data_IF_476928909182
#
_entry.id   IF_476928909182
#
_cell.length_a   1.000
_cell.length_b   1.000
_cell.length_c   1.000
_cell.angle_alpha   90.00
_cell.angle_beta   90.00
_cell.angle_gamma   90.00
#
_symmetry.space_group_name_H-M   'P 1'
#
loop_
_entity.id
_entity.type
_entity.pdbx_description
1 polymer ?
#
# COMPACT_ATOMS: atom_id res chain seq x y z
N UNK A 1 -13.78 -0.14 1.42
CA UNK A 1 -14.57 -0.38 1.87
C UNK A 1 -15.45 0.20 2.17
N UNK A 2 -16.56 0.07 1.56
CA UNK A 2 -17.63 1.17 1.38
C UNK A 2 -18.46 1.86 3.17
N UNK A 3 -18.67 0.55 3.70
CA UNK A 3 -19.04 0.83 5.60
C UNK A 3 -17.63 0.75 6.50
N UNK A 4 -16.95 1.27 6.20
CA UNK A 4 -15.60 1.28 7.09
C UNK A 4 -15.78 -0.05 8.38
N UNK A 5 -16.28 -1.34 7.77
CA UNK A 5 -15.86 -2.34 8.83
C UNK A 5 -14.13 -3.28 7.82
N UNK A 6 -14.06 -4.08 8.93
CA UNK A 6 -12.91 -5.34 8.47
C UNK A 6 -13.34 -6.78 9.14
N UNK A 7 -12.73 -7.43 8.95
CA UNK A 7 -13.60 -9.01 9.25
C UNK A 7 -13.32 -9.23 11.19
N UNK A 8 -12.49 -8.44 11.36
CA UNK A 8 -12.03 -8.52 12.90
C UNK A 8 -11.11 -9.76 13.15
N UNK A 9 -10.66 -10.46 12.16
CA UNK A 9 -10.28 -11.46 13.05
C UNK A 9 -10.43 -13.19 13.09
N UNK A 10 -11.51 -12.70 12.66
CA UNK A 10 -12.47 -13.74 12.17
C UNK A 10 -12.04 -14.70 11.20
N UNK A 11 -12.48 -16.20 11.20
CA UNK A 11 -12.15 -16.90 9.98
C UNK A 11 -13.19 -16.52 8.90
N UNK A 12 -13.12 -17.44 7.32
CA UNK A 12 -14.15 -17.18 6.89
C UNK A 12 -15.94 -17.94 6.75
N UNK A 13 -17.26 -17.08 6.50
CA UNK A 13 -17.96 -18.19 7.43
C UNK A 13 -18.19 -18.66 5.89
N UNK A 14 -17.95 -17.97 5.09
CA UNK A 14 -18.41 -18.73 3.40
C UNK A 14 -17.27 -18.37 2.47
N UNK A 15 -17.23 -19.42 0.92
CA UNK A 15 -16.49 -18.66 -0.04
C UNK A 15 -17.45 -18.72 -1.03
N UNK A 16 -17.60 -17.91 -1.96
CA UNK A 16 -18.23 -17.91 -3.23
C UNK A 16 -16.80 -18.09 -4.31
N UNK A 17 -17.18 -19.21 -5.47
CA UNK A 17 -16.01 -19.71 -6.27
C UNK A 17 -17.07 -19.53 -7.74
N UNK A 18 -16.33 -18.72 -8.44
CA UNK A 18 -16.18 -18.48 -9.94
C UNK A 18 -15.40 -19.07 -11.01
N UNK A 19 -15.60 -19.11 -12.08
CA UNK A 19 -15.25 -19.20 -12.80
C UNK A 19 -14.64 -17.45 -13.77
N UNK A 20 -13.65 -17.17 -13.78
CA UNK A 20 -13.68 -15.91 -14.11
C UNK A 20 -12.69 -15.88 -15.54
N UNK A 21 -12.96 -15.36 -16.57
CA UNK A 21 -12.14 -15.68 -18.24
C UNK A 21 -11.22 -14.91 -18.14
N UNK A 22 -10.88 -13.94 -17.10
CA UNK A 22 -10.00 -13.30 -17.33
C UNK A 22 -8.63 -13.82 -16.51
N UNK A 23 -8.77 -14.88 -15.38
CA UNK A 23 -7.96 -14.91 -14.19
C UNK A 23 -8.27 -16.45 -13.86
N UNK A 24 -9.20 -17.48 -14.67
CA UNK A 24 -9.86 -19.14 -14.14
C UNK A 24 -10.28 -18.76 -12.49
N UNK A 25 -10.16 -20.06 -12.01
CA UNK A 25 -10.87 -19.68 -10.91
C UNK A 25 -10.94 -19.19 -9.79
N UNK A 26 -11.29 -18.37 -9.36
CA UNK A 26 -11.87 -17.46 -8.37
C UNK A 26 -12.37 -17.43 -7.38
N UNK A 27 -11.94 -16.75 -6.12
CA UNK A 27 -12.36 -17.30 -4.41
C UNK A 27 -12.65 -16.12 -3.65
N UNK A 28 -13.82 -15.66 -3.38
CA UNK A 28 -14.18 -14.38 -2.69
C UNK A 28 -14.86 -14.87 -1.31
N UNK A 29 -14.28 -15.13 0.09
CA UNK A 29 -14.38 -14.95 1.65
C UNK A 29 -15.24 -14.20 1.93
N UNK A 30 -16.29 -14.69 2.52
CA UNK A 30 -17.32 -14.09 2.99
C UNK A 30 -17.19 -14.16 4.48
N UNK A 31 -17.63 -12.86 5.49
CA UNK A 31 -17.00 -12.25 6.67
C UNK A 31 -18.51 -12.01 6.95
N UNK A 32 -19.03 -12.31 8.50
CA UNK A 32 -20.01 -12.17 9.04
C UNK A 32 -20.06 -10.24 9.83
N UNK A 33 -20.92 -9.37 9.01
CA UNK A 33 -20.92 -8.29 9.27
C UNK A 33 -21.20 -8.03 11.12
N UNK A 34 -21.92 -8.81 11.44
CA UNK A 34 -22.41 -8.73 12.73
C UNK A 34 -20.92 -8.92 13.74
N UNK A 35 -20.06 -9.55 13.78
CA UNK A 35 -18.79 -9.77 13.95
C UNK A 35 -17.34 -8.97 13.35
N UNK A 36 -18.13 -8.18 12.32
CA UNK A 36 -17.29 -6.98 11.97
C UNK A 36 -16.58 -6.23 13.12
N UNK A 37 -15.47 -5.64 12.92
CA UNK A 37 -15.12 -4.37 13.61
C UNK A 37 -14.49 -3.07 12.59
N UNK A 38 -14.54 -2.06 12.97
CA UNK A 38 -14.73 -0.65 12.99
C UNK A 38 -13.03 -0.64 12.22
N UNK A 39 -12.57 0.17 10.75
CA UNK A 39 -11.02 0.07 10.29
C UNK A 39 -10.69 0.56 11.40
N UNK A 40 -9.35 0.23 11.65
CA UNK A 40 -8.47 0.82 12.96
C UNK A 40 -8.09 2.22 11.87
N UNK A 41 -8.71 3.27 12.23
CA UNK A 41 -7.67 4.62 12.04
C UNK A 41 -6.56 4.95 11.98
N UNK A 42 -6.23 5.67 11.22
CA UNK A 42 -4.96 6.61 10.94
C UNK A 42 -4.60 7.20 11.75
N UNK A 43 -3.62 6.47 13.03
CA UNK A 43 -2.91 7.59 13.77
C UNK A 43 -1.86 8.82 14.00
N UNK A 44 -1.74 9.42 14.17
CA UNK A 44 -0.78 10.61 14.24
C UNK A 44 0.72 9.90 13.90
N UNK A 45 0.65 8.80 15.06
CA UNK A 45 2.45 8.36 14.93
C UNK A 45 2.73 7.35 13.50
N UNK A 46 1.59 6.78 12.63
CA UNK A 46 1.29 6.03 11.66
C UNK A 46 1.50 7.22 9.90
N UNK A 47 1.52 8.27 10.30
CA UNK A 47 1.16 9.37 9.64
C UNK A 47 2.51 9.63 9.69
N UNK A 48 3.22 10.13 10.85
CA UNK A 48 4.61 10.63 10.69
C UNK A 48 5.18 9.30 10.18
N UNK A 49 5.56 7.95 10.62
CA UNK A 49 5.76 7.08 9.83
C UNK A 49 6.32 7.19 8.61
N UNK A 50 4.78 7.22 7.65
CA UNK A 50 4.74 7.08 6.25
C UNK A 50 5.07 8.00 5.74
N UNK A 51 5.06 9.46 6.52
CA UNK A 51 5.66 10.77 6.07
C UNK A 51 7.72 10.73 5.98
N UNK A 52 8.02 10.08 6.82
CA UNK A 52 9.32 9.59 7.05
C UNK A 52 9.92 8.75 6.20
N UNK A 53 9.59 7.46 5.27
CA UNK A 53 8.99 6.26 5.06
C UNK A 53 9.77 6.97 3.21
N UNK A 54 8.58 8.24 3.17
CA UNK A 54 8.23 8.63 1.64
C UNK A 54 9.35 9.58 1.53
N UNK A 55 9.86 10.35 2.43
CA UNK A 55 10.90 11.39 2.37
C UNK A 55 12.19 10.82 2.43
N UNK A 56 12.32 9.46 2.99
CA UNK A 56 13.43 8.97 2.56
C UNK A 56 13.28 7.96 0.99
N UNK A 57 12.70 7.78 0.75
CA UNK A 57 12.19 6.80 -0.72
C UNK A 57 12.72 8.35 -1.89
N UNK A 58 12.39 9.36 -1.45
CA UNK A 58 12.18 10.39 -2.45
C UNK A 58 13.68 11.19 -2.20
N UNK A 59 14.79 11.52 -1.07
CA UNK A 59 15.71 11.87 -1.09
C UNK A 59 16.74 10.90 -1.83
N UNK A 60 17.75 11.41 -3.30
CA UNK A 60 18.79 11.02 -3.79
C UNK A 60 19.74 10.96 -2.64
N UNK A 61 20.00 9.70 -2.95
CA UNK A 61 21.46 9.16 -2.03
C UNK A 61 22.76 10.14 -2.56
N UNK A 62 23.09 10.74 -3.95
CA UNK A 62 23.68 11.34 -4.50
C UNK A 62 24.12 12.26 -4.05
N UNK A 63 23.17 13.39 -4.31
CA UNK A 63 22.59 15.10 -4.30
C UNK A 63 22.09 15.15 -2.46
N UNK A 64 21.74 14.23 -1.89
CA UNK A 64 20.73 14.82 -0.94
C UNK A 64 19.62 15.08 -0.77
N UNK A 65 19.11 15.63 -2.25
CA UNK A 65 17.49 16.24 -2.55
C UNK A 65 16.78 15.64 -2.71
N UNK A 66 15.23 16.01 -1.63
CA UNK A 66 13.75 15.64 -1.92
C UNK A 66 13.56 16.14 -3.19
N UNK A 67 13.20 15.35 -4.20
CA UNK A 67 12.89 15.05 -5.22
C UNK A 67 11.43 15.20 -5.62
N UNK A 68 10.01 15.12 -4.49
CA UNK A 68 9.32 14.83 -4.72
C UNK A 68 8.74 13.63 -5.36
N UNK A 69 9.43 13.02 -6.03
CA UNK A 69 8.75 11.51 -6.72
C UNK A 69 9.66 10.58 -5.97
N UNK A 70 9.05 9.44 -6.01
CA UNK A 70 9.50 8.34 -5.48
C UNK A 70 10.94 7.69 -6.35
N UNK A 71 12.20 7.42 -5.78
CA UNK A 71 13.40 7.50 -6.75
C UNK A 71 13.52 6.00 -7.31
N UNK A 72 13.46 5.77 -8.56
CA UNK A 72 13.73 4.07 -9.12
C UNK A 72 14.28 3.25 -8.20
N UNK A 73 14.13 2.11 -8.31
CA UNK A 73 15.08 1.19 -7.50
C UNK A 73 16.37 0.84 -8.70
N UNK A 74 15.40 0.77 -9.89
CA UNK A 74 16.64 0.47 -11.14
C UNK A 74 17.90 1.49 -11.31
N UNK A 75 17.67 2.94 -10.75
CA UNK A 75 18.38 4.27 -11.59
C UNK A 75 19.69 4.06 -10.15
N UNK A 76 18.78 3.63 -8.80
CA UNK A 76 19.66 3.42 -7.67
C UNK A 76 19.47 5.18 -7.37
N UNK A 77 19.62 5.97 -8.59
CA UNK A 77 19.46 7.58 -8.23
C UNK A 77 18.76 8.12 -8.79
N UNK A 78 18.52 9.58 -8.23
CA UNK A 78 17.41 10.41 -9.42
C UNK A 78 17.91 10.69 -10.45
N UNK A 79 16.64 11.19 -11.48
CA UNK A 79 16.66 10.90 -12.87
C UNK A 79 17.81 11.95 -12.90
N UNK A 80 18.25 13.02 -13.03
CA UNK A 80 19.16 14.15 -13.05
C UNK A 80 20.70 13.49 -12.60
N UNK A 81 20.62 13.14 -11.94
CA UNK A 81 22.13 12.43 -11.10
C UNK A 81 22.64 10.95 -12.27
N UNK A 82 21.51 10.53 -12.46
CA UNK A 82 21.13 8.80 -13.61
C UNK A 82 21.90 9.82 -14.79
N UNK A 83 21.08 11.11 -15.13
CA UNK A 83 21.44 11.37 -16.65
C UNK A 83 22.86 11.91 -16.61
N UNK A 84 23.28 12.57 -15.78
CA UNK A 84 24.30 13.69 -15.57
C UNK A 84 23.92 14.85 -15.89
N UNK A 85 22.49 15.33 -15.62
CA UNK A 85 22.54 16.61 -15.55
C UNK A 85 22.31 17.17 -13.77
N UNK A 86 23.54 17.96 -13.95
CA UNK A 86 24.21 18.67 -12.34
C UNK A 86 22.66 19.78 -11.78
#
# INVERSE_FOLDING_TARGET
RAEGLRPGGQDPAAQLMWQSRARGLRIAYLYRVDRARTVRPMTPGRHRALAAAMRARRTCPDCRIDRGYVISVRLGACAPCADGFE
#
